data_IF_508007180563
#
_entry.id   IF_508007180563
#
_cell.length_a   1.000
_cell.length_b   1.000
_cell.length_c   1.000
_cell.angle_alpha   90.00
_cell.angle_beta   90.00
_cell.angle_gamma   90.00
#
_symmetry.space_group_name_H-M   'P 1'
#
loop_
_entity.id
_entity.type
_entity.pdbx_description
1 polymer ?
#
# COMPACT_ATOMS: atom_id res chain seq x y z
N UNK A 1 4.25 0.02 -2.92
CA UNK A 1 4.23 -0.45 -1.87
C UNK A 1 2.87 -0.13 -0.59
N UNK A 2 2.33 -0.80 -0.16
CA UNK A 2 1.06 -0.51 0.03
C UNK A 2 0.70 -0.95 1.73
N UNK A 3 0.19 -0.09 2.81
CA UNK A 3 0.10 -0.61 3.90
C UNK A 3 -1.65 -0.07 3.98
N UNK A 4 -2.40 -1.60 4.38
CA UNK A 4 -3.75 -1.46 4.24
C UNK A 4 -4.29 -1.81 5.79
N UNK A 5 -5.05 -0.61 6.61
CA UNK A 5 -5.16 -0.83 7.96
C UNK A 5 -6.41 0.01 8.05
N UNK A 6 -7.71 -0.34 8.85
CA UNK A 6 -9.02 0.53 8.99
C UNK A 6 -8.66 1.68 9.64
N UNK A 7 -7.69 1.51 10.36
CA UNK A 7 -6.96 2.68 11.39
C UNK A 7 -5.49 3.23 10.26
N UNK A 8 -5.76 4.63 9.56
CA UNK A 8 -4.95 4.90 9.33
C UNK A 8 -3.32 5.17 10.09
N UNK A 9 -3.98 5.33 11.38
CA UNK A 9 -2.37 5.94 12.52
C UNK A 9 -1.76 4.34 12.15
N UNK A 10 -2.29 3.35 12.41
CA UNK A 10 -1.62 1.81 12.18
C UNK A 10 -1.26 1.71 10.79
N UNK A 11 -2.00 2.26 9.77
CA UNK A 11 -1.35 1.53 8.73
C UNK A 11 -0.12 2.38 8.18
N UNK A 12 0.04 3.66 8.52
CA UNK A 12 1.07 5.15 8.67
C UNK A 12 2.46 3.97 9.19
N UNK A 13 1.95 3.89 10.27
CA UNK A 13 3.00 3.22 11.95
C UNK A 13 4.05 1.57 10.81
N UNK A 14 2.87 0.88 10.09
CA UNK A 14 3.55 -0.57 9.59
C UNK A 14 4.20 -0.09 8.82
N UNK A 15 3.80 1.27 7.91
CA UNK A 15 4.65 1.30 6.13
C UNK A 15 5.65 2.54 6.84
N UNK A 16 5.80 2.53 7.91
CA UNK A 16 7.53 3.71 8.52
C UNK A 16 7.57 2.72 8.57
N UNK A 17 7.36 1.95 9.65
CA UNK A 17 8.37 0.91 10.24
C UNK A 17 9.20 0.34 9.53
N UNK A 18 8.49 -0.28 7.83
CA UNK A 18 8.81 -1.50 6.88
C UNK A 18 9.92 -0.41 6.41
N UNK A 19 9.18 0.43 5.62
CA UNK A 19 10.66 1.52 4.78
C UNK A 19 11.94 1.11 5.72
N UNK A 20 11.67 2.08 6.71
CA UNK A 20 13.02 2.56 8.15
C UNK A 20 13.92 0.82 8.25
N UNK A 21 13.11 -0.29 8.46
CA UNK A 21 13.79 -1.39 8.55
C UNK A 21 14.34 -2.18 7.21
N UNK A 22 13.66 -1.84 5.60
CA UNK A 22 14.09 -2.66 4.40
C UNK A 22 15.12 -1.22 3.86
N UNK A 23 15.07 -0.11 4.00
CA UNK A 23 15.94 0.78 3.21
C UNK A 23 17.05 1.70 4.37
N UNK A 24 17.09 1.07 5.85
CA UNK A 24 17.80 1.42 7.03
C UNK A 24 18.39 3.21 6.62
N UNK A 25 16.61 4.01 6.58
CA UNK A 25 16.69 5.61 6.58
C UNK A 25 15.54 5.88 6.80
N UNK A 26 15.22 6.82 7.43
CA UNK A 26 13.88 7.65 8.07
C UNK A 26 12.78 7.56 6.84
N UNK A 27 11.79 7.12 7.61
CA UNK A 27 10.44 7.20 6.03
C UNK A 27 10.39 7.75 5.55
N UNK A 28 10.33 8.90 6.07
CA UNK A 28 9.82 10.25 5.29
C UNK A 28 10.75 10.53 4.12
N UNK A 29 12.19 10.27 4.58
CA UNK A 29 12.60 10.53 3.24
C UNK A 29 12.28 9.46 2.05
N UNK A 30 12.29 8.07 2.34
CA UNK A 30 11.99 7.00 1.22
C UNK A 30 10.10 7.32 0.58
N UNK A 31 9.64 8.00 1.72
CA UNK A 31 8.10 8.20 0.90
C UNK A 31 7.94 9.16 0.01
N UNK A 32 9.08 10.49 -0.09
CA UNK A 32 9.45 11.45 -1.12
C UNK A 32 10.00 10.63 -2.09
N UNK A 33 10.68 9.65 -2.53
CA UNK A 33 11.47 9.04 -3.25
C UNK A 33 10.15 8.13 -4.12
N UNK A 34 9.47 7.10 -3.60
CA UNK A 34 8.86 6.16 -3.68
C UNK A 34 7.76 5.71 -4.09
N UNK A 35 6.85 5.24 -4.58
CA UNK A 35 5.37 5.41 -4.65
C UNK A 35 4.61 4.51 -4.02
N UNK A 36 4.91 4.99 -2.29
CA UNK A 36 3.91 3.94 -1.40
C UNK A 36 2.74 4.70 -0.66
N UNK A 37 2.09 4.13 -0.43
CA UNK A 37 0.42 4.66 0.18
C UNK A 37 0.47 3.46 1.65
N UNK A 38 -0.18 4.48 2.21
CA UNK A 38 -1.11 3.92 3.36
C UNK A 38 -1.95 4.29 3.61
N UNK A 39 -3.33 3.73 4.05
CA UNK A 39 -4.17 3.90 4.46
C UNK A 39 -5.36 3.18 4.82
N UNK A 40 -6.56 2.88 4.43
CA UNK A 40 -7.68 1.90 4.94
C UNK A 40 -7.96 1.26 3.27
N UNK A 41 -8.62 0.52 3.08
CA UNK A 41 -9.04 -0.43 1.75
C UNK A 41 -9.38 0.77 0.71
N UNK A 42 -10.27 1.44 0.82
CA UNK A 42 -10.86 2.26 0.17
C UNK A 42 -10.04 3.19 -0.68
N UNK A 43 -9.37 4.12 0.36
CA UNK A 43 -7.65 5.04 -0.20
C UNK A 43 -7.24 4.09 -0.81
N UNK A 44 -6.88 3.60 -0.68
CA UNK A 44 -5.93 2.16 -1.11
C UNK A 44 -6.42 2.08 -2.56
N UNK A 45 -7.50 1.69 -2.57
CA UNK A 45 -8.29 1.05 -4.10
C UNK A 45 -8.20 2.58 -4.69
N UNK A 46 -8.69 3.51 -4.58
CA UNK A 46 -8.52 4.98 -5.06
C UNK A 46 -7.25 5.04 -6.18
N UNK A 47 -6.49 5.10 -4.41
CA UNK A 47 -5.25 5.05 -5.22
C UNK A 47 -4.14 4.50 -6.09
N UNK A 48 -5.00 2.87 -6.55
CA UNK A 48 -4.48 2.33 -7.69
C UNK A 48 -5.39 2.51 -8.67
N UNK A 49 -6.69 2.67 -8.62
CA UNK A 49 -7.13 3.85 -9.48
C UNK A 49 -6.95 4.92 -10.65
N UNK A 50 -6.00 5.55 -9.81
CA UNK A 50 -5.02 6.72 -10.48
C UNK A 50 -4.13 6.05 -11.63
N UNK A 51 -3.48 4.88 -11.20
CA UNK A 51 -2.81 4.28 -12.15
C UNK A 51 -3.32 3.50 -13.31
N UNK A 52 -4.57 3.17 -12.75
CA UNK A 52 -5.65 2.21 -13.89
C UNK A 52 -5.93 3.26 -15.08
N UNK A 53 -6.38 4.69 -14.36
CA UNK A 53 -6.76 5.75 -15.33
C UNK A 53 -5.97 5.98 -16.10
N UNK A 54 -4.78 6.03 -15.76
CA UNK A 54 -3.67 6.29 -16.24
C UNK A 54 -3.22 5.29 -17.67
N UNK A 55 -3.92 4.34 -17.56
CA UNK A 55 -3.18 3.40 -18.72
C UNK A 55 -2.09 1.96 -18.01
N UNK A 56 -2.14 2.03 -16.72
CA UNK A 56 -1.76 0.56 -16.28
C UNK A 56 -2.67 -0.55 -16.69
N UNK A 57 -2.25 -1.49 -17.03
CA UNK A 57 -2.89 -2.84 -17.14
C UNK A 57 -2.01 -4.03 -16.21
N UNK A 58 -1.43 -3.84 -15.64
CA UNK A 58 -0.58 -4.93 -14.94
C UNK A 58 -0.25 -3.73 -13.24
N UNK A 59 -0.07 -3.92 -12.26
CA UNK A 59 -0.11 -3.52 -11.16
C UNK A 59 0.86 -4.98 -10.19
N UNK A 60 1.94 -4.70 -9.92
CA UNK A 60 2.69 -5.55 -8.99
C UNK A 60 2.62 -4.72 -7.42
N UNK A 61 2.32 -5.33 -6.35
CA UNK A 61 1.69 -4.45 -5.67
C UNK A 61 2.73 -5.58 -4.23
N UNK A 62 3.50 -4.34 -3.58
CA UNK A 62 4.10 -4.97 -2.28
C UNK A 62 3.47 -4.60 -1.02
N UNK A 63 2.85 -5.34 -0.52
CA UNK A 63 2.25 -5.48 0.91
C UNK A 63 3.55 -4.94 2.05
N UNK A 64 2.91 -4.48 3.22
CA UNK A 64 3.85 -4.64 4.15
C UNK A 64 3.24 -5.33 5.23
N UNK A 65 3.81 -5.73 6.65
CA UNK A 65 3.55 -6.01 8.11
C UNK A 65 3.68 -7.59 7.87
N UNK A 66 3.12 -8.62 8.07
CA UNK A 66 3.39 -9.56 8.74
C UNK A 66 1.90 -11.16 8.15
N UNK A 67 0.84 -10.58 7.96
CA UNK A 67 0.09 -11.25 7.69
C UNK A 67 -0.58 -11.64 6.54
N UNK A 68 0.05 -12.43 5.95
CA UNK A 68 0.31 -12.22 4.34
C UNK A 68 -1.37 -13.27 4.11
N UNK A 69 -1.83 -13.94 4.74
CA UNK A 69 -3.06 -14.13 4.42
C UNK A 69 -4.62 -13.06 4.16
N UNK A 70 -4.33 -12.18 5.57
CA UNK A 70 -5.34 -10.94 5.17
C UNK A 70 -4.63 -10.17 4.09
N UNK A 71 -3.58 -10.05 3.99
CA UNK A 71 -3.35 -8.97 3.05
C UNK A 71 -3.76 -9.86 1.80
N UNK A 72 -3.38 -11.14 1.42
CA UNK A 72 -4.05 -11.72 -0.38
C UNK A 72 -5.60 -11.45 -0.30
N UNK A 73 -6.18 -11.72 0.79
CA UNK A 73 -7.88 -11.19 1.11
C UNK A 73 -8.29 -10.18 0.89
N UNK A 74 -7.51 -9.15 0.84
CA UNK A 74 -7.75 -7.08 0.61
C UNK A 74 -7.00 -7.02 -0.76
N UNK A 75 -5.90 -7.85 -1.20
CA UNK A 75 -6.05 -7.78 -2.90
C UNK A 75 -6.76 -8.34 -3.91
N UNK A 76 -7.78 -9.43 -3.17
CA UNK A 76 -8.65 -10.13 -4.01
C UNK A 76 -9.78 -9.21 -4.06
N UNK A 77 -10.11 -8.23 -2.94
CA UNK A 77 -11.12 -7.37 -2.88
C UNK A 77 -11.40 -6.17 -3.48
N UNK A 78 -9.96 -5.40 -3.27
CA UNK A 78 -9.83 -4.44 -4.20
C UNK A 78 -9.55 -4.84 -5.07
N UNK A 79 -8.73 -5.68 -5.99
CA UNK A 79 -8.86 -6.21 -7.62
C UNK A 79 -10.52 -6.10 -7.97
N UNK A 80 -11.26 -6.69 -7.17
CA UNK A 80 -12.86 -6.71 -7.96
C UNK A 80 -13.36 -5.33 -7.95
N UNK A 81 -12.65 -4.15 -7.50
CA UNK A 81 -13.09 -2.83 -7.12
C UNK A 81 -12.01 -1.92 -8.11
N UNK A 82 -11.12 -2.65 -8.81
CA UNK A 82 -10.60 -1.62 -10.13
C UNK A 82 -11.48 -1.65 -11.10
N UNK A 83 -11.45 -0.47 -11.74
CA UNK A 83 -12.36 0.02 -13.09
C UNK A 83 -11.13 -0.76 -14.72
#
# INVERSE_FOLDING_TARGET
TVAVNDDNGKANAELDHYLESYYNQPAEIIRKQQFCFAGNRGEVTEWLNDFVDGGATHLALRFTGTDDDRQMETLVEMRAELS
#
